data_IF_529000497172
#
_entry.id   IF_529000497172
#
_cell.length_a   1.000
_cell.length_b   1.000
_cell.length_c   1.000
_cell.angle_alpha   90.00
_cell.angle_beta   90.00
_cell.angle_gamma   90.00
#
_symmetry.space_group_name_H-M   'P 1'
#
loop_
_entity.id
_entity.type
_entity.pdbx_description
1 polymer ?
#
# COMPACT_ATOMS: atom_id res chain seq x y z
N UNK A 1 11.89 4.70 -22.16
CA UNK A 1 11.73 4.72 -20.64
C UNK A 1 9.94 3.54 -20.52
N UNK A 2 10.04 2.92 -20.55
CA UNK A 2 8.80 2.01 -20.46
C UNK A 2 7.63 2.23 -19.65
N UNK A 3 6.93 3.21 -20.19
CA UNK A 3 5.25 3.90 -19.64
C UNK A 3 4.33 2.61 -19.48
N UNK A 4 4.67 1.89 -18.13
CA UNK A 4 3.43 1.09 -18.09
C UNK A 4 2.65 1.49 -17.42
N UNK A 5 1.18 1.94 -18.00
CA UNK A 5 0.46 2.92 -17.97
C UNK A 5 -0.86 2.20 -16.86
N UNK A 6 -0.18 1.73 -15.38
CA UNK A 6 -0.90 1.39 -14.24
C UNK A 6 -1.92 1.94 -14.20
N UNK A 7 -3.49 2.49 -15.00
CA UNK A 7 -4.66 2.76 -14.65
C UNK A 7 -5.06 2.08 -13.19
N UNK A 8 -4.75 2.79 -12.37
CA UNK A 8 -5.63 2.58 -10.92
C UNK A 8 -7.08 2.69 -10.88
N UNK A 9 -8.05 2.09 -12.37
CA UNK A 9 -8.97 2.01 -11.99
C UNK A 9 -9.37 0.66 -12.00
N UNK A 10 -10.75 0.74 -11.39
CA UNK A 10 -11.34 -1.04 -10.77
C UNK A 10 -10.58 -2.29 -11.44
N UNK A 11 -10.78 -3.40 -10.57
CA UNK A 11 -9.86 -4.34 -10.73
C UNK A 11 -8.92 -5.00 -11.46
N UNK A 12 -8.90 -4.63 -13.24
CA UNK A 12 -8.04 -5.23 -13.70
C UNK A 12 -6.92 -5.74 -13.45
N UNK A 13 -6.22 -4.49 -12.68
CA UNK A 13 -4.80 -4.36 -12.87
C UNK A 13 -4.55 -3.14 -11.32
N UNK A 14 -4.80 -4.47 -10.29
CA UNK A 14 -4.26 -4.44 -8.95
C UNK A 14 -3.00 -3.65 -8.73
N UNK A 15 -2.90 -2.50 -7.72
CA UNK A 15 -1.71 -2.62 -7.23
C UNK A 15 -1.54 -2.72 -5.81
N UNK A 16 -0.79 -3.10 -4.97
CA UNK A 16 -0.72 -2.75 -3.50
C UNK A 16 0.47 -2.30 -2.62
N UNK A 17 0.19 -1.36 -1.61
CA UNK A 17 1.25 -0.73 -1.12
C UNK A 17 0.99 -1.18 -0.03
N UNK A 18 2.93 -0.32 0.65
CA UNK A 18 2.76 -0.54 1.90
C UNK A 18 3.52 0.49 2.36
N UNK A 19 3.56 1.20 3.48
CA UNK A 19 4.44 1.97 3.74
C UNK A 19 5.22 1.82 5.35
N UNK A 20 6.16 1.94 5.45
CA UNK A 20 7.48 1.11 6.25
C UNK A 20 8.29 2.12 6.92
N UNK A 21 8.03 2.74 7.68
CA UNK A 21 8.81 3.17 8.52
C UNK A 21 10.05 2.76 8.88
N UNK A 22 11.39 3.65 8.85
CA UNK A 22 12.82 3.20 8.86
C UNK A 22 13.10 2.83 10.55
N UNK A 23 13.32 1.59 10.75
CA UNK A 23 13.69 1.32 11.61
C UNK A 23 15.23 2.27 12.71
N UNK A 24 15.08 2.17 13.66
CA UNK A 24 16.67 2.80 14.23
C UNK A 24 17.85 2.59 13.12
N UNK A 25 18.92 3.56 12.73
CA UNK A 25 19.82 3.40 11.90
C UNK A 25 19.85 2.77 10.54
N UNK A 26 18.44 2.16 9.62
CA UNK A 26 18.02 2.14 8.29
C UNK A 26 17.88 3.84 8.29
N UNK A 27 17.95 3.70 7.22
CA UNK A 27 17.72 4.95 5.72
C UNK A 27 16.25 4.45 5.02
N UNK A 28 15.63 5.59 4.41
CA UNK A 28 14.38 4.82 3.27
C UNK A 28 14.49 3.91 2.34
N UNK A 29 16.55 3.79 1.90
CA UNK A 29 16.23 2.90 0.99
C UNK A 29 16.08 1.32 1.73
N UNK A 30 16.69 1.40 2.97
CA UNK A 30 16.84 0.48 3.73
C UNK A 30 15.92 -0.36 4.11
N UNK A 31 15.26 0.29 4.41
CA UNK A 31 13.47 0.24 4.73
C UNK A 31 12.72 -0.40 3.83
N UNK A 32 13.21 -0.24 2.30
CA UNK A 32 11.84 -1.03 1.30
C UNK A 32 11.91 -2.26 1.89
N UNK A 33 10.52 -2.81 1.33
CA UNK A 33 10.22 -4.47 1.43
C UNK A 33 10.76 -5.15 -0.04
N UNK A 34 11.90 -5.75 0.28
CA UNK A 34 12.32 -6.75 -0.56
C UNK A 34 12.38 -7.71 -0.39
N UNK A 35 11.63 -8.75 0.36
CA UNK A 35 11.44 -9.68 0.71
C UNK A 35 10.39 -10.19 -0.40
N UNK A 36 10.44 -11.40 -1.20
CA UNK A 36 9.97 -11.96 -2.47
C UNK A 36 9.32 -12.80 -2.05
N UNK A 37 9.66 -14.04 -1.23
CA UNK A 37 8.77 -15.04 -0.68
C UNK A 37 7.76 -14.92 0.37
N UNK A 38 6.31 -14.91 0.16
CA UNK A 38 5.51 -14.77 1.00
C UNK A 38 4.83 -16.02 1.39
N UNK A 39 4.54 -16.56 2.59
CA UNK A 39 3.37 -17.52 3.46
C UNK A 39 2.34 -17.11 4.08
N UNK A 40 2.00 -15.62 4.19
CA UNK A 40 0.66 -15.39 5.14
C UNK A 40 -0.08 -16.42 4.90
N UNK A 41 -0.94 -16.55 6.29
CA UNK A 41 -2.01 -17.28 5.99
C UNK A 41 -3.29 -16.53 6.28
N UNK A 42 -4.38 -17.17 6.36
CA UNK A 42 -5.55 -16.59 6.88
C UNK A 42 -5.86 -16.37 8.57
N UNK A 43 -5.44 -17.06 8.77
CA UNK A 43 -5.17 -17.08 10.58
C UNK A 43 -4.49 -15.82 10.60
N UNK A 44 -3.16 -15.95 9.93
CA UNK A 44 -2.45 -14.15 10.19
C UNK A 44 -3.11 -13.50 9.86
N UNK A 45 -4.19 -13.15 8.51
CA UNK A 45 -4.62 -11.99 8.24
C UNK A 45 -5.70 -11.51 9.12
N UNK A 46 -6.70 -12.89 10.09
CA UNK A 46 -7.26 -12.69 10.80
C UNK A 46 -7.08 -12.23 12.31
N UNK A 47 -5.13 -12.37 12.59
CA UNK A 47 -4.89 -11.93 13.90
C UNK A 47 -4.09 -10.76 13.70
N UNK A 48 -3.80 -10.49 12.72
CA UNK A 48 -2.88 -9.08 12.40
C UNK A 48 -3.97 -7.94 12.79
N UNK A 49 -5.37 -8.46 11.97
CA UNK A 49 -6.72 -7.39 11.55
C UNK A 49 -6.74 -6.70 13.16
N UNK A 50 -7.08 -8.23 13.48
CA UNK A 50 -8.04 -7.75 15.16
C UNK A 50 -6.80 -7.69 16.69
N UNK A 51 -5.37 -8.14 15.88
CA UNK A 51 -4.92 -6.95 17.24
C UNK A 51 -3.98 -5.83 16.55
N UNK A 52 -4.40 -4.51 16.41
CA UNK A 52 -4.04 -3.48 16.19
C UNK A 52 -2.60 -3.30 16.48
N UNK A 53 -2.72 -3.37 18.06
CA UNK A 53 -1.48 -2.89 18.70
C UNK A 53 -0.09 -3.36 18.37
N UNK A 54 -0.09 -5.13 17.56
CA UNK A 54 0.65 -5.86 17.13
C UNK A 54 1.44 -5.84 18.26
N UNK A 55 0.60 -6.46 19.71
CA UNK A 55 0.98 -7.11 21.18
C UNK A 55 2.05 -7.64 20.50
N UNK A 56 3.42 -7.96 21.47
CA UNK A 56 4.84 -8.97 21.08
C UNK A 56 5.16 -9.18 19.38
N UNK A 57 4.93 -7.79 18.30
CA UNK A 57 5.50 -7.77 17.23
C UNK A 57 5.35 -9.13 16.50
N UNK A 58 4.38 -9.69 16.64
CA UNK A 58 4.39 -10.84 15.78
C UNK A 58 3.35 -11.14 14.81
N UNK A 59 2.71 -9.92 14.03
CA UNK A 59 1.90 -9.53 13.27
C UNK A 59 2.49 -9.78 11.96
N UNK A 60 1.65 -10.81 11.02
CA UNK A 60 2.25 -10.79 9.79
C UNK A 60 2.14 -9.44 9.15
N UNK A 61 3.19 -8.91 8.16
CA UNK A 61 3.19 -8.06 7.04
C UNK A 61 1.77 -7.99 6.22
N UNK A 62 0.72 -6.89 6.18
CA UNK A 62 -0.41 -7.00 5.63
C UNK A 62 0.29 -5.96 4.53
N UNK A 63 -0.67 -5.56 3.42
CA UNK A 63 -0.94 -4.67 2.47
C UNK A 63 -2.29 -4.32 1.66
N UNK A 64 -2.10 -2.85 1.76
CA UNK A 64 -2.71 -2.16 1.33
C UNK A 64 -3.03 -1.94 0.01
N UNK A 65 -4.68 -2.27 -0.49
CA UNK A 65 -5.19 -2.04 -2.11
C UNK A 65 -4.52 -0.39 -2.16
N UNK A 66 -3.93 0.05 -3.00
CA UNK A 66 -3.16 1.21 -3.56
C UNK A 66 -4.58 2.22 -4.07
N UNK A 67 -5.18 3.11 -3.40
CA UNK A 67 -6.35 3.70 -3.62
C UNK A 67 -6.23 5.15 -3.13
N UNK A 68 -7.38 6.16 -2.45
CA UNK A 68 -7.14 6.89 -1.81
C UNK A 68 -7.30 7.17 -0.75
N UNK A 69 -8.00 5.74 -0.02
CA UNK A 69 -8.01 5.18 1.12
C UNK A 69 -6.76 4.79 1.94
N UNK A 70 -6.12 4.13 0.82
CA UNK A 70 -4.78 4.34 1.92
C UNK A 70 -3.89 4.98 1.73
N UNK A 71 -3.67 6.47 0.93
CA UNK A 71 -3.27 7.44 0.79
C UNK A 71 -3.48 8.16 1.94
N UNK A 72 -5.31 8.23 2.41
CA UNK A 72 -5.93 8.86 3.86
C UNK A 72 -5.31 8.25 4.95
N UNK A 73 -4.79 6.37 4.89
CA UNK A 73 -4.17 6.00 6.20
C UNK A 73 -3.19 6.28 6.14
N UNK A 74 -2.31 6.68 5.47
CA UNK A 74 -0.81 7.23 5.55
C UNK A 74 -0.58 8.87 5.84
N UNK A 75 -1.95 9.67 5.60
CA UNK A 75 -1.79 10.84 6.31
C UNK A 75 -1.48 11.64 5.27
N UNK A 76 -2.00 11.50 3.71
CA UNK A 76 -1.65 12.18 2.84
C UNK A 76 -2.92 13.05 2.09
N UNK A 77 -4.11 12.24 2.66
CA UNK A 77 -5.20 12.89 2.35
C UNK A 77 -6.62 12.61 3.07
N UNK A 78 -6.34 14.09 3.66
CA UNK A 78 -7.90 13.81 4.23
C UNK A 78 -8.85 14.53 3.35
N UNK A 79 -9.42 13.89 2.87
CA UNK A 79 -10.72 14.65 1.68
C UNK A 79 -11.67 14.99 2.84
N UNK A 80 -12.43 15.55 3.21
CA UNK A 80 -13.91 15.40 3.98
C UNK A 80 -14.82 14.63 2.98
N UNK A 81 -14.70 14.27 2.12
CA UNK A 81 -15.58 13.62 1.20
C UNK A 81 -14.69 12.05 0.94
N UNK A 82 -14.18 11.66 1.54
CA UNK A 82 -13.68 10.24 1.83
C UNK A 82 -14.04 9.81 2.95
N UNK A 83 -14.49 8.09 3.05
CA UNK A 83 -14.69 8.17 4.78
C UNK A 83 -13.69 8.14 5.50
N UNK A 84 -14.04 8.56 6.72
CA UNK A 84 -12.82 9.22 7.73
C UNK A 84 -12.03 8.14 8.36
N UNK A 85 -10.72 7.39 7.64
CA UNK A 85 -10.21 6.98 8.05
C UNK A 85 -9.41 7.37 8.74
N UNK A 86 -8.89 7.11 10.44
CA UNK A 86 -8.17 7.74 10.90
C UNK A 86 -6.73 6.66 10.87
N UNK A 87 -5.59 8.48 10.49
CA UNK A 87 -4.01 7.81 9.95
C UNK A 87 -3.53 7.37 10.44
N UNK A 88 -2.34 6.54 10.33
CA UNK A 88 -1.58 5.63 11.33
C UNK A 88 -0.75 7.09 11.46
N UNK A 89 -0.26 7.05 12.61
CA UNK A 89 0.86 8.40 13.14
C UNK A 89 2.05 7.87 12.61
N UNK A 90 2.92 8.73 11.77
CA UNK A 90 4.08 8.49 11.59
C UNK A 90 4.47 7.74 10.02
N UNK A 91 2.77 7.18 9.71
CA UNK A 91 3.62 6.83 7.90
C UNK A 91 3.39 7.97 6.93
N UNK A 92 3.04 9.56 7.64
CA UNK A 92 3.25 10.68 6.74
C UNK A 92 4.57 11.33 6.95
N UNK A 93 5.78 10.46 7.76
CA UNK A 93 6.95 11.43 7.26
C UNK A 93 7.79 10.83 6.51
N UNK A 94 8.96 12.26 6.14
CA UNK A 94 9.41 12.18 4.92
C UNK A 94 10.11 10.82 4.26
N UNK A 95 10.51 10.57 5.40
CA UNK A 95 11.95 9.71 5.15
C UNK A 95 11.02 8.01 5.01
N UNK A 96 9.91 8.03 5.21
CA UNK A 96 8.83 6.58 5.49
C UNK A 96 9.25 6.02 3.98
N UNK A 97 9.30 4.76 3.51
CA UNK A 97 9.54 4.39 2.41
C UNK A 97 8.50 3.50 2.08
N UNK A 98 8.03 3.82 0.57
CA UNK A 98 6.69 3.10 -0.25
C UNK A 98 6.98 2.05 -0.93
N UNK A 99 6.85 1.06 -1.04
CA UNK A 99 6.66 -0.53 -1.46
C UNK A 99 5.16 -0.81 -2.35
N UNK A 100 5.30 -1.45 -3.44
CA UNK A 100 4.51 -1.86 -4.19
C UNK A 100 4.65 -3.10 -4.74
N UNK A 101 3.71 -3.59 -4.95
CA UNK A 101 3.60 -4.79 -5.94
C UNK A 101 2.57 -4.59 -6.79
N UNK A 102 3.29 -5.03 -8.29
CA UNK A 102 2.57 -4.13 -9.66
C UNK A 102 2.08 -5.68 -9.99
N UNK A 103 1.05 -5.06 -11.38
CA UNK A 103 -0.19 -5.72 -11.72
C UNK A 103 0.31 -7.30 -11.37
N UNK A 104 1.48 -7.24 -12.30
CA UNK A 104 2.50 -8.83 -12.63
C UNK A 104 2.33 -9.31 -11.35
N UNK A 105 2.89 -8.97 -10.46
CA UNK A 105 3.04 -9.40 -8.92
C UNK A 105 1.62 -10.07 -8.58
N UNK A 106 0.75 -8.66 -8.51
CA UNK A 106 -0.38 -9.34 -7.86
C UNK A 106 -1.34 -10.55 -8.96
N UNK A 107 -1.03 -10.46 -10.07
CA UNK A 107 -1.18 -11.69 -11.04
C UNK A 107 -0.53 -13.26 -10.37
N UNK A 108 0.43 -12.95 -9.49
CA UNK A 108 1.25 -14.15 -9.28
C UNK A 108 0.88 -14.73 -7.97
N UNK A 109 0.40 -14.03 -6.90
CA UNK A 109 0.31 -14.30 -5.63
C UNK A 109 -1.29 -14.47 -5.40
N UNK A 110 -1.34 -15.35 -4.33
CA UNK A 110 -2.82 -15.06 -4.09
C UNK A 110 -2.76 -14.07 -2.56
N UNK A 111 -4.02 -13.76 -2.45
CA UNK A 111 -4.51 -12.12 -2.03
C UNK A 111 -5.38 -13.41 -0.82
N UNK A 112 -5.19 -13.14 0.66
CA UNK A 112 -5.83 -12.97 1.65
C UNK A 112 -6.33 -11.99 2.37
N UNK A 113 -7.80 -11.91 2.30
CA UNK A 113 -8.77 -10.72 2.84
C UNK A 113 -9.06 -11.45 4.19
N UNK A 114 -9.45 -10.59 5.34
CA UNK A 114 -9.77 -11.08 6.37
C UNK A 114 -11.31 -11.58 6.48
N UNK A 115 -11.78 -12.36 7.11
CA UNK A 115 -13.34 -13.20 7.47
C UNK A 115 -13.70 -11.77 8.27
N UNK A 116 -14.84 -11.42 7.52
CA UNK A 116 -15.66 -10.61 8.51
C UNK A 116 -16.57 -11.33 9.11
N UNK A 117 -16.95 -10.88 10.55
CA UNK A 117 -17.44 -11.65 11.23
C UNK A 117 -18.97 -10.76 11.42
N UNK A 118 -20.27 -10.91 11.63
CA UNK A 118 -21.63 -10.95 11.63
C UNK A 118 -21.78 -9.82 12.13
N UNK A 119 -21.11 -10.12 13.34
CA UNK A 119 -21.03 -9.18 14.89
C UNK A 119 -20.30 -7.80 14.74
N UNK A 120 -19.30 -7.57 13.66
CA UNK A 120 -18.22 -7.05 14.15
C UNK A 120 -19.46 -5.28 13.24
N UNK A 121 -18.53 -4.40 14.01
CA UNK A 121 -19.09 -2.94 13.37
C UNK A 121 -19.20 -2.85 12.30
N UNK A 122 -19.68 -1.66 11.61
CA UNK A 122 -19.72 -1.80 10.09
C UNK A 122 -18.24 -1.14 9.31
N UNK A 123 -17.92 -0.23 10.17
CA UNK A 123 -16.48 0.15 9.93
C UNK A 123 -15.37 -0.72 10.19
N UNK A 124 -15.09 -1.89 10.75
CA UNK A 124 -14.09 -2.97 10.74
C UNK A 124 -14.77 -3.75 9.75
N UNK A 125 -15.54 -4.11 8.99
CA UNK A 125 -15.92 -4.18 8.29
C UNK A 125 -15.43 -4.19 6.82
N UNK A 126 -15.10 -2.63 6.47
CA UNK A 126 -15.08 -2.05 5.74
C UNK A 126 -13.25 -2.28 5.57
N UNK A 127 -12.99 -1.46 6.95
CA UNK A 127 -11.14 -1.87 7.24
C UNK A 127 -10.91 -3.33 6.70
N UNK A 128 -11.21 -4.14 7.00
CA UNK A 128 -11.38 -5.86 6.60
C UNK A 128 -11.09 -5.69 5.06
N UNK A 129 -11.58 -4.71 4.22
CA UNK A 129 -11.74 -4.96 2.61
C UNK A 129 -10.21 -4.47 2.33
N UNK A 130 -9.64 -3.40 2.78
CA UNK A 130 -8.50 -2.55 2.65
C UNK A 130 -7.26 -2.89 2.40
N UNK A 131 -6.71 -4.34 3.79
CA UNK A 131 -5.91 -4.90 3.94
C UNK A 131 -5.86 -6.10 3.16
N UNK A 132 -4.62 -6.85 3.03
CA UNK A 132 -4.65 -7.83 2.30
C UNK A 132 -2.85 -8.87 3.19
N UNK A 133 -3.17 -9.86 3.28
CA UNK A 133 -2.07 -10.93 3.33
C UNK A 133 -1.74 -11.41 1.96
N UNK A 134 -0.57 -11.73 2.10
CA UNK A 134 -0.02 -12.42 0.74
C UNK A 134 0.59 -13.48 0.91
N UNK A 135 0.48 -14.59 0.05
CA UNK A 135 1.38 -16.05 -0.30
C UNK A 135 1.05 -16.27 -1.70
N UNK A 136 2.62 -16.62 -1.70
CA UNK A 136 3.70 -16.56 -3.43
C UNK A 136 4.80 -16.36 -3.41
N UNK A 137 5.63 -16.16 -4.55
CA UNK A 137 6.59 -15.76 -4.28
C UNK A 137 6.64 -14.39 -5.71
N UNK A 138 6.98 -13.31 -5.57
CA UNK A 138 7.19 -12.02 -6.43
C UNK A 138 8.47 -12.40 -7.24
N UNK A 139 9.12 -11.80 -8.21
CA UNK A 139 10.17 -11.32 -8.79
C UNK A 139 10.78 -9.94 -8.88
N UNK A 140 11.88 -9.87 -8.74
CA UNK A 140 12.16 -8.25 -8.64
C UNK A 140 11.59 -6.77 -9.68
N UNK A 141 11.05 -7.60 -10.93
CA UNK A 141 10.22 -7.04 -11.75
C UNK A 141 8.48 -6.51 -11.16
N UNK A 142 8.10 -7.17 -9.59
CA UNK A 142 7.12 -7.00 -9.30
C UNK A 142 6.77 -6.36 -8.15
N UNK A 143 8.31 -5.58 -8.10
CA UNK A 143 8.12 -4.57 -6.54
C UNK A 143 8.79 -3.63 -7.22
N UNK A 144 8.77 -2.49 -6.94
CA UNK A 144 8.40 -0.41 -7.02
C UNK A 144 8.56 -0.05 -5.80
N UNK A 145 8.96 0.70 -5.90
CA UNK A 145 9.66 1.96 -4.62
C UNK A 145 9.39 3.31 -5.11
N UNK A 146 9.03 3.96 -3.85
CA UNK A 146 9.20 5.31 -4.19
C UNK A 146 9.07 5.72 -2.65
N UNK A 147 9.52 7.03 -2.58
CA UNK A 147 9.45 7.54 -0.96
C UNK A 147 8.29 8.73 -0.50
N UNK A 148 7.71 8.78 0.62
CA UNK A 148 6.83 9.68 1.50
C UNK A 148 7.17 10.94 0.49
N UNK A 149 8.12 11.39 0.75
CA UNK A 149 8.20 12.74 0.45
C UNK A 149 8.09 13.02 -1.24
N UNK A 150 8.22 11.90 -2.01
CA UNK A 150 7.88 12.05 -3.65
C UNK A 150 5.74 12.02 -3.63
N UNK A 151 5.52 10.94 -3.07
CA UNK A 151 4.28 10.53 -2.85
C UNK A 151 3.47 11.76 -2.35
N UNK A 152 3.96 13.03 -1.70
CA UNK A 152 3.16 14.28 -1.12
C UNK A 152 3.12 15.30 -2.06
N UNK A 153 4.70 14.96 -2.57
CA UNK A 153 4.63 16.01 -3.90
C UNK A 153 3.23 16.01 -5.40
N UNK A 154 3.79 14.76 -5.72
CA UNK A 154 2.71 14.05 -6.42
C UNK A 154 1.50 14.38 -5.70
N UNK A 155 0.47 13.73 -4.96
CA UNK A 155 -0.26 14.79 -4.27
C UNK A 155 -0.94 16.08 -4.27
N UNK A 156 0.14 16.84 -3.66
CA UNK A 156 0.22 18.56 -4.19
C UNK A 156 -0.28 18.48 -5.13
N UNK A 157 0.95 18.42 -6.00
CA UNK A 157 0.66 18.91 -7.74
C UNK A 157 -0.99 18.84 -8.15
N UNK A 158 -1.06 17.02 -7.77
CA UNK A 158 -2.60 16.58 -8.55
C UNK A 158 -3.68 17.67 -8.11
N UNK A 159 -3.66 17.96 -6.60
CA UNK A 159 -4.68 18.85 -5.87
C UNK A 159 -4.57 20.49 -6.42
N UNK A 160 -3.13 20.97 -7.14
CA UNK A 160 -3.55 22.52 -7.78
C UNK A 160 -3.83 22.46 -8.97
N UNK A 161 -3.62 21.01 -9.82
CA UNK A 161 -4.18 21.07 -11.18
C UNK A 161 -5.48 20.64 -10.77
N UNK A 162 -5.86 20.13 -9.91
CA UNK A 162 -7.82 19.95 -9.72
C UNK A 162 -8.48 18.56 -10.55
N UNK A 163 -7.12 17.83 -10.99
CA UNK A 163 -7.27 16.23 -11.90
C UNK A 163 -7.90 15.21 -10.99
N UNK A 164 -7.12 15.68 -9.65
CA UNK A 164 -6.97 14.22 -8.77
C UNK A 164 -6.81 12.63 -9.09
N UNK A 165 -5.62 13.05 -10.05
CA UNK A 165 -4.92 12.45 -10.90
C UNK A 165 -3.51 12.34 -10.17
N UNK A 166 -2.60 11.66 -9.45
CA UNK A 166 -1.84 11.13 -9.16
C UNK A 166 -1.30 9.92 -9.58
N UNK A 167 0.06 11.06 -10.29
CA UNK A 167 0.82 10.19 -11.18
C UNK A 167 2.48 9.73 -10.34
N UNK A 168 2.75 8.43 -10.11
CA UNK A 168 3.33 8.44 -9.04
C UNK A 168 4.74 7.63 -9.58
N UNK A 169 5.86 8.32 -9.59
CA UNK A 169 7.03 7.57 -10.01
C UNK A 169 7.54 6.52 -9.22
N UNK A 170 8.09 5.58 -9.74
CA UNK A 170 8.98 4.48 -8.52
C UNK A 170 9.89 3.93 -9.93
N UNK A 171 11.09 2.82 -8.83
CA UNK A 171 11.82 2.18 -9.30
C UNK A 171 11.37 1.02 -8.71
N UNK A 172 11.93 0.10 -9.54
CA UNK A 172 11.84 -1.52 -9.56
C UNK A 172 12.82 -1.82 -9.03
N UNK A 173 13.26 -3.10 -8.38
CA UNK A 173 13.59 -4.02 -7.92
C UNK A 173 14.97 -4.38 -8.81
N UNK A 174 14.78 -4.19 -9.82
CA UNK A 174 15.52 -4.57 -11.14
C UNK A 174 16.11 -2.87 -11.58
N UNK A 175 16.02 -1.79 -10.90
CA UNK A 175 16.36 -0.66 -10.92
C UNK A 175 15.73 0.05 -12.46
N UNK A 176 14.90 -0.66 -13.02
CA UNK A 176 14.12 0.18 -14.18
C UNK A 176 12.98 1.02 -13.61
N UNK A 177 12.46 1.80 -14.57
CA UNK A 177 11.90 3.12 -14.07
C UNK A 177 10.39 2.52 -14.24
N UNK A 178 9.28 2.84 -12.97
CA UNK A 178 7.65 2.60 -13.71
C UNK A 178 7.01 4.05 -13.19
N UNK A 179 5.67 4.60 -14.00
CA UNK A 179 4.94 5.01 -13.66
C UNK A 179 3.90 4.40 -12.93
N UNK A 180 2.90 5.08 -12.23
CA UNK A 180 1.77 4.20 -11.22
C UNK A 180 0.59 5.06 -11.19
N UNK A 181 -0.55 5.81 -11.94
CA UNK A 181 -1.39 6.34 -12.16
C UNK A 181 -2.69 6.01 -11.16
N UNK A 182 -2.82 6.78 -10.08
CA UNK A 182 -3.83 6.78 -8.85
C UNK A 182 -4.74 7.82 -9.51
N UNK A 183 -6.33 7.85 -9.86
CA UNK A 183 -7.71 8.28 -9.79
C UNK A 183 -8.68 8.63 -9.08
N UNK A 184 -9.60 9.15 -8.79
CA UNK A 184 -10.78 9.36 -8.68
C UNK A 184 -11.48 8.43 -9.48
N UNK A 185 -12.34 7.52 -9.44
CA UNK A 185 -13.48 7.30 -9.65
C UNK A 185 -14.60 8.02 -9.44
#
# INVERSE_FOLDING_TARGET
MDTIEVKNVEPENPVLVRFQIPLPGQDTHAARVTQETWNTTQTDVQRTFMDYYNTGKTNAPLWLRLNLIALSYAGLSPSNHLRSVAPQPGLDADNVAVSFILPSGVKRIQQLTCEKQSNWHPNDKEAADLVVGINGTLQPGDLAYTTMQHLKQRTRESRKEGTYKILIDAERADGSKVQIRLERV
#
